data_IF_505862158955
#
_entry.id   IF_505862158955
#
_cell.length_a   1.000
_cell.length_b   1.000
_cell.length_c   1.000
_cell.angle_alpha   90.00
_cell.angle_beta   90.00
_cell.angle_gamma   90.00
#
_symmetry.space_group_name_H-M   'P 1'
#
loop_
_entity.id
_entity.type
_entity.pdbx_description
1 polymer ?
2 non-polymer ?
3 non-polymer ?
4 non-polymer ?
5 non-polymer ?
6 non-polymer ?
7 water ?
#
# COMPACT_ATOMS: atom_id res chain seq x y z
N UNK A 13 -23.02 -12.52 -5.44
CA UNK A 13 -23.00 -11.49 -6.48
C UNK A 13 -21.61 -10.93 -6.68
N UNK A 14 -21.47 -10.04 -7.65
CA UNK A 14 -20.17 -9.43 -7.93
C UNK A 14 -19.80 -8.44 -6.83
N UNK A 15 -18.53 -8.04 -6.84
CA UNK A 15 -18.03 -7.09 -5.85
C UNK A 15 -18.61 -5.71 -6.08
N UNK A 16 -19.08 -5.07 -5.01
CA UNK A 16 -19.63 -3.73 -5.06
C UNK A 16 -18.54 -2.77 -4.59
N UNK A 17 -18.02 -1.89 -5.45
CA UNK A 17 -16.96 -0.99 -5.04
C UNK A 17 -17.43 -0.01 -3.98
N UNK A 18 -16.65 0.16 -2.90
CA UNK A 18 -17.01 1.16 -1.89
C UNK A 18 -16.93 2.57 -2.45
N UNK A 19 -17.50 3.56 -1.77
CA UNK A 19 -17.40 4.93 -2.25
C UNK A 19 -15.96 5.43 -2.24
N UNK A 20 -15.69 6.41 -3.08
CA UNK A 20 -14.34 6.93 -3.22
C UNK A 20 -13.96 7.78 -2.00
N UNK A 21 -12.71 7.65 -1.56
CA UNK A 21 -12.18 8.47 -0.49
C UNK A 21 -11.84 9.86 -1.02
N UNK A 22 -11.65 10.84 -0.13
CA UNK A 22 -11.33 12.20 -0.59
C UNK A 22 -10.03 12.24 -1.37
N UNK A 23 -10.02 13.07 -2.42
CA UNK A 23 -8.83 13.33 -3.22
C UNK A 23 -8.58 14.83 -3.19
N UNK A 24 -7.36 15.22 -2.79
CA UNK A 24 -6.99 16.61 -2.67
C UNK A 24 -5.94 16.96 -3.72
N UNK A 25 -6.12 18.11 -4.37
CA UNK A 25 -5.20 18.63 -5.37
C UNK A 25 -4.74 20.01 -4.90
N UNK A 26 -3.79 20.05 -3.98
CA UNK A 26 -3.39 21.33 -3.40
C UNK A 26 -2.61 22.19 -4.39
N UNK A 27 -2.76 23.51 -4.25
CA UNK A 27 -1.98 24.45 -5.03
C UNK A 27 -0.55 24.51 -4.49
N UNK A 28 0.29 25.30 -5.14
CA UNK A 28 1.68 25.42 -4.69
C UNK A 28 1.78 26.06 -3.32
N UNK A 29 0.82 26.91 -2.96
CA UNK A 29 0.83 27.52 -1.63
C UNK A 29 0.43 26.51 -0.56
N UNK A 30 -0.58 25.69 -0.84
CA UNK A 30 -1.03 24.69 0.12
C UNK A 30 -0.06 23.50 0.20
N UNK A 31 0.75 23.29 -0.83
CA UNK A 31 1.70 22.19 -0.89
C UNK A 31 3.04 22.52 -0.22
N UNK A 32 3.09 23.61 0.55
CA UNK A 32 4.37 24.06 1.10
C UNK A 32 4.84 23.15 2.23
N UNK A 33 3.94 22.78 3.14
CA UNK A 33 4.30 21.95 4.29
C UNK A 33 3.30 20.81 4.42
N UNK A 34 3.77 19.56 4.50
CA UNK A 34 2.85 18.41 4.59
C UNK A 34 2.09 18.35 5.90
N UNK A 35 2.78 18.55 7.02
CA UNK A 35 2.13 18.43 8.32
C UNK A 35 1.04 19.48 8.50
N UNK A 36 1.29 20.70 8.03
CA UNK A 36 0.25 21.73 8.10
C UNK A 36 -0.90 21.43 7.14
N UNK A 37 -0.59 20.85 5.98
CA UNK A 37 -1.65 20.51 5.03
C UNK A 37 -2.51 19.37 5.55
N UNK A 38 -1.88 18.33 6.10
CA UNK A 38 -2.63 17.19 6.64
C UNK A 38 -3.48 17.64 7.82
N UNK A 39 -2.96 18.58 8.63
CA UNK A 39 -3.74 19.10 9.73
C UNK A 39 -4.95 19.89 9.29
N UNK A 40 -4.86 20.55 8.13
CA UNK A 40 -6.00 21.32 7.62
C UNK A 40 -7.07 20.41 7.02
N UNK A 41 -6.67 19.36 6.32
CA UNK A 41 -7.64 18.42 5.74
C UNK A 41 -8.14 17.39 6.74
N UNK A 42 -7.63 17.43 7.97
CA UNK A 42 -8.01 16.42 8.97
C UNK A 42 -9.51 16.35 9.24
N UNK A 43 -10.26 17.45 9.38
CA UNK A 43 -11.70 17.30 9.68
C UNK A 43 -12.47 16.44 8.71
N UNK A 44 -12.04 16.38 7.45
CA UNK A 44 -12.70 15.52 6.48
C UNK A 44 -12.02 14.16 6.37
N UNK A 45 -10.68 14.16 6.24
CA UNK A 45 -9.95 12.93 5.95
C UNK A 45 -10.00 11.94 7.11
N UNK A 46 -10.03 12.43 8.36
CA UNK A 46 -10.11 11.50 9.48
C UNK A 46 -11.47 10.83 9.57
N UNK A 47 -12.49 11.38 8.92
CA UNK A 47 -13.80 10.74 8.84
C UNK A 47 -13.87 9.66 7.77
N UNK A 48 -12.84 9.56 6.92
CA UNK A 48 -12.79 8.52 5.91
C UNK A 48 -11.61 7.56 6.10
N UNK A 49 -10.75 7.82 7.07
CA UNK A 49 -9.60 6.95 7.33
C UNK A 49 -8.42 7.14 6.41
N UNK A 50 -8.65 7.16 5.10
CA UNK A 50 -7.59 7.34 4.12
C UNK A 50 -7.98 8.50 3.21
N UNK A 51 -6.96 9.09 2.58
CA UNK A 51 -7.19 10.12 1.58
C UNK A 51 -6.04 10.10 0.59
N UNK A 52 -6.29 10.64 -0.59
CA UNK A 52 -5.31 10.70 -1.67
C UNK A 52 -4.93 12.16 -1.92
N UNK A 53 -3.64 12.41 -2.13
CA UNK A 53 -3.12 13.75 -2.35
C UNK A 53 -2.38 13.76 -3.68
N UNK A 54 -2.82 14.61 -4.59
CA UNK A 54 -2.17 14.76 -5.89
C UNK A 54 -1.29 16.00 -5.85
N UNK A 55 0.04 15.86 -5.96
CA UNK A 55 0.92 17.04 -5.96
C UNK A 55 0.67 17.89 -7.19
N UNK A 56 1.18 19.13 -7.21
CA UNK A 56 1.09 19.94 -8.44
C UNK A 56 1.72 19.24 -9.62
N UNK A 57 1.25 19.59 -10.82
CA UNK A 57 1.68 18.90 -12.03
C UNK A 57 3.18 19.01 -12.25
N UNK A 58 3.79 20.12 -11.85
CA UNK A 58 5.21 20.31 -12.06
C UNK A 58 6.08 19.65 -11.00
N UNK A 59 5.48 19.08 -9.95
CA UNK A 59 6.24 18.41 -8.89
C UNK A 59 6.44 16.96 -9.31
N UNK A 60 7.59 16.68 -9.92
CA UNK A 60 7.91 15.35 -10.41
C UNK A 60 9.31 14.97 -9.93
N UNK A 61 9.42 14.26 -8.81
CA UNK A 61 10.74 13.85 -8.31
C UNK A 61 11.29 12.72 -9.16
N UNK A 62 12.61 12.68 -9.36
CA UNK A 62 13.21 11.58 -10.12
C UNK A 62 13.36 10.32 -9.28
N UNK A 63 13.37 9.18 -9.97
CA UNK A 63 13.57 7.90 -9.30
C UNK A 63 15.07 7.73 -9.02
N UNK A 64 15.42 7.72 -7.74
CA UNK A 64 16.82 7.77 -7.32
C UNK A 64 17.34 6.43 -6.78
N UNK A 65 16.61 5.34 -7.02
CA UNK A 65 17.05 4.03 -6.59
C UNK A 65 18.11 3.50 -7.53
N UNK A 66 18.98 2.64 -7.00
CA UNK A 66 20.00 1.97 -7.80
C UNK A 66 19.38 0.79 -8.53
N UNK A 67 18.86 1.05 -9.74
CA UNK A 67 18.17 0.01 -10.49
C UNK A 67 19.12 -1.06 -10.97
N UNK A 68 20.37 -0.69 -11.26
CA UNK A 68 21.32 -1.66 -11.81
C UNK A 68 21.63 -2.77 -10.81
N UNK A 69 21.71 -2.45 -9.53
CA UNK A 69 22.07 -3.42 -8.50
C UNK A 69 20.88 -3.81 -7.62
N UNK A 70 19.66 -3.45 -8.02
CA UNK A 70 18.47 -3.76 -7.22
C UNK A 70 18.12 -5.23 -7.43
N UNK A 71 18.53 -6.09 -6.50
CA UNK A 71 18.21 -7.50 -6.52
C UNK A 71 17.53 -7.86 -5.20
N UNK A 72 16.32 -8.41 -5.28
CA UNK A 72 15.54 -8.71 -4.10
C UNK A 72 14.91 -10.09 -4.22
N UNK A 73 14.52 -10.63 -3.07
CA UNK A 73 13.86 -11.93 -2.98
C UNK A 73 12.41 -11.72 -2.56
N UNK A 74 11.44 -11.81 -3.47
CA UNK A 74 10.06 -11.49 -3.13
C UNK A 74 9.38 -12.60 -2.34
N UNK A 75 8.34 -12.21 -1.62
CA UNK A 75 7.52 -13.18 -0.90
C UNK A 75 6.56 -13.88 -1.85
N UNK A 76 6.05 -15.02 -1.40
CA UNK A 76 5.07 -15.81 -2.15
C UNK A 76 3.73 -15.69 -1.44
N UNK A 77 2.68 -15.36 -2.20
CA UNK A 77 1.37 -15.09 -1.63
C UNK A 77 0.33 -15.94 -2.34
N UNK A 78 -0.37 -16.78 -1.58
CA UNK A 78 -1.50 -17.54 -2.08
C UNK A 78 -2.77 -16.79 -1.72
N UNK A 79 -3.58 -16.46 -2.73
CA UNK A 79 -4.70 -15.55 -2.52
C UNK A 79 -5.81 -16.18 -1.69
N UNK A 80 -6.02 -17.49 -1.83
CA UNK A 80 -7.09 -18.19 -1.13
C UNK A 80 -6.56 -19.05 0.02
N UNK A 81 -5.55 -18.55 0.74
CA UNK A 81 -4.93 -19.36 1.78
C UNK A 81 -5.86 -19.55 2.99
N UNK A 82 -6.68 -18.54 3.30
CA UNK A 82 -7.61 -18.70 4.42
C UNK A 82 -8.82 -19.55 4.03
N UNK A 83 -9.35 -19.34 2.82
CA UNK A 83 -10.47 -20.14 2.35
C UNK A 83 -10.08 -21.60 2.17
N UNK A 84 -8.79 -21.90 1.98
CA UNK A 84 -8.32 -23.27 1.88
C UNK A 84 -8.30 -23.99 3.23
N UNK A 85 -8.44 -23.26 4.34
CA UNK A 85 -8.48 -23.91 5.64
C UNK A 85 -9.74 -24.77 5.80
N UNK A 86 -10.81 -24.40 5.10
CA UNK A 86 -12.07 -25.15 5.18
C UNK A 86 -12.08 -26.28 4.16
N UNK A 94 0.85 -28.97 3.08
CA UNK A 94 2.28 -29.05 2.85
C UNK A 94 2.87 -27.66 2.61
N UNK A 95 3.93 -27.35 3.36
CA UNK A 95 4.56 -26.04 3.25
C UNK A 95 5.60 -25.95 2.16
N UNK A 96 5.45 -26.78 1.13
CA UNK A 96 6.38 -26.76 0.00
C UNK A 96 5.66 -26.38 -1.29
N UNK A 97 4.91 -25.29 -1.26
CA UNK A 97 4.15 -24.88 -2.43
C UNK A 97 5.05 -24.25 -3.49
N UNK A 98 5.88 -23.29 -3.09
CA UNK A 98 6.73 -22.57 -4.02
C UNK A 98 7.87 -21.91 -3.26
N UNK A 99 9.07 -21.95 -3.84
CA UNK A 99 10.22 -21.28 -3.26
C UNK A 99 10.12 -19.77 -3.48
N UNK A 100 11.12 -19.04 -3.01
CA UNK A 100 11.09 -17.58 -3.03
C UNK A 100 11.72 -17.03 -4.30
N UNK A 101 12.90 -17.54 -4.68
CA UNK A 101 13.65 -17.11 -5.86
C UNK A 101 14.09 -15.66 -5.75
N UNK A 102 14.94 -15.23 -6.68
CA UNK A 102 15.50 -13.88 -6.68
C UNK A 102 15.30 -13.22 -8.03
N UNK A 103 14.91 -11.94 -8.00
CA UNK A 103 14.68 -11.16 -9.21
C UNK A 103 15.51 -9.89 -9.17
N UNK A 104 15.60 -9.24 -10.33
CA UNK A 104 15.98 -7.84 -10.41
C UNK A 104 14.73 -7.01 -10.66
N UNK A 105 14.89 -5.69 -10.69
CA UNK A 105 13.74 -4.84 -10.99
C UNK A 105 13.20 -5.08 -12.40
N UNK A 106 14.09 -5.40 -13.34
CA UNK A 106 13.66 -5.67 -14.71
C UNK A 106 13.09 -7.07 -14.85
N UNK A 107 13.73 -8.07 -14.26
CA UNK A 107 13.24 -9.44 -14.38
C UNK A 107 11.93 -9.63 -13.64
N UNK A 108 11.74 -8.94 -12.50
CA UNK A 108 10.45 -9.00 -11.82
C UNK A 108 9.36 -8.34 -12.66
N UNK A 109 9.68 -7.21 -13.30
CA UNK A 109 8.69 -6.55 -14.14
C UNK A 109 8.29 -7.38 -15.34
N UNK A 110 9.24 -8.13 -15.91
CA UNK A 110 8.91 -9.02 -17.02
C UNK A 110 7.97 -10.13 -16.57
N UNK A 111 8.25 -10.73 -15.41
CA UNK A 111 7.36 -11.75 -14.87
C UNK A 111 6.00 -11.16 -14.53
N UNK A 112 5.98 -9.95 -13.98
CA UNK A 112 4.72 -9.33 -13.56
C UNK A 112 3.84 -9.00 -14.76
N UNK A 113 4.42 -8.42 -15.80
CA UNK A 113 3.64 -8.09 -16.99
C UNK A 113 3.17 -9.33 -17.73
N UNK A 114 4.01 -10.37 -17.76
CA UNK A 114 3.61 -11.61 -18.41
C UNK A 114 2.46 -12.29 -17.68
N UNK A 115 2.49 -12.26 -16.34
CA UNK A 115 1.43 -12.88 -15.56
C UNK A 115 0.09 -12.19 -15.83
N UNK A 116 0.07 -10.86 -15.79
CA UNK A 116 -1.19 -10.14 -15.95
C UNK A 116 -1.71 -10.25 -17.37
N UNK A 117 -0.81 -10.16 -18.36
CA UNK A 117 -1.25 -10.24 -19.75
C UNK A 117 -1.77 -11.63 -20.08
N UNK A 118 -1.17 -12.67 -19.51
CA UNK A 118 -1.66 -14.03 -19.75
C UNK A 118 -2.94 -14.33 -18.97
N UNK A 119 -3.10 -13.73 -17.80
CA UNK A 119 -4.29 -14.02 -16.99
C UNK A 119 -5.54 -13.42 -17.61
N UNK A 120 -5.46 -12.16 -18.03
CA UNK A 120 -6.60 -11.46 -18.61
C UNK A 120 -6.66 -11.56 -20.13
N UNK A 121 -5.65 -12.16 -20.77
CA UNK A 121 -5.63 -12.35 -22.21
C UNK A 121 -5.74 -11.02 -22.97
N UNK A 122 -5.02 -10.02 -22.49
CA UNK A 122 -5.02 -8.70 -23.10
C UNK A 122 -3.81 -7.93 -22.60
N UNK A 123 -3.41 -6.86 -23.29
CA UNK A 123 -2.30 -6.05 -22.79
C UNK A 123 -2.57 -5.52 -21.39
N UNK A 124 -1.50 -5.38 -20.61
CA UNK A 124 -1.65 -5.04 -19.19
C UNK A 124 -2.27 -3.66 -19.01
N UNK A 125 -1.99 -2.73 -19.92
CA UNK A 125 -2.52 -1.39 -19.81
C UNK A 125 -3.97 -1.27 -20.26
N UNK A 126 -4.56 -2.36 -20.76
CA UNK A 126 -5.95 -2.35 -21.22
C UNK A 126 -6.91 -3.02 -20.23
N UNK A 127 -6.40 -3.60 -19.16
CA UNK A 127 -7.25 -4.24 -18.16
C UNK A 127 -7.84 -3.16 -17.26
N UNK A 128 -9.17 -3.01 -17.22
CA UNK A 128 -9.77 -1.98 -16.37
C UNK A 128 -9.50 -2.26 -14.89
N UNK A 129 -9.35 -1.19 -14.12
CA UNK A 129 -9.10 -1.33 -12.70
C UNK A 129 -10.27 -2.00 -11.98
N UNK A 130 -11.50 -1.76 -12.47
CA UNK A 130 -12.65 -2.41 -11.87
C UNK A 130 -12.64 -3.93 -12.10
N UNK A 131 -12.06 -4.38 -13.21
CA UNK A 131 -12.01 -5.80 -13.51
C UNK A 131 -11.01 -6.53 -12.63
N UNK A 132 -9.81 -5.95 -12.45
CA UNK A 132 -8.84 -6.54 -11.53
C UNK A 132 -9.40 -6.57 -10.11
N UNK A 133 -10.17 -5.54 -9.75
CA UNK A 133 -10.76 -5.47 -8.41
C UNK A 133 -11.79 -6.59 -8.21
N UNK A 134 -12.68 -6.77 -9.18
CA UNK A 134 -13.70 -7.82 -9.04
C UNK A 134 -13.09 -9.21 -9.11
N UNK A 135 -12.03 -9.39 -9.90
CA UNK A 135 -11.39 -10.70 -10.00
C UNK A 135 -10.55 -11.01 -8.77
N UNK A 136 -9.92 -9.99 -8.18
CA UNK A 136 -9.11 -10.22 -6.98
C UNK A 136 -9.95 -10.79 -5.85
N UNK A 137 -11.08 -10.16 -5.55
CA UNK A 137 -11.90 -10.61 -4.44
C UNK A 137 -12.62 -11.91 -4.75
N UNK A 138 -12.82 -12.24 -6.03
CA UNK A 138 -13.35 -13.56 -6.37
C UNK A 138 -12.33 -14.65 -6.10
N UNK A 139 -11.05 -14.39 -6.44
CA UNK A 139 -10.01 -15.38 -6.21
C UNK A 139 -9.72 -15.58 -4.72
N UNK A 140 -9.94 -14.54 -3.91
CA UNK A 140 -9.67 -14.64 -2.48
C UNK A 140 -10.59 -15.68 -1.83
N UNK A 141 -11.85 -15.72 -2.25
CA UNK A 141 -12.83 -16.64 -1.69
C UNK A 141 -13.06 -17.85 -2.58
N UNK A 142 -12.28 -18.03 -3.63
CA UNK A 142 -12.44 -19.14 -4.55
C UNK A 142 -11.70 -20.37 -4.05
N UNK A 143 -12.39 -21.51 -3.99
CA UNK A 143 -11.76 -22.78 -3.66
C UNK A 143 -11.47 -23.62 -4.89
N UNK A 144 -11.93 -23.20 -6.07
CA UNK A 144 -11.70 -23.93 -7.30
C UNK A 144 -10.40 -23.56 -7.98
N UNK A 145 -9.92 -22.33 -7.78
CA UNK A 145 -8.74 -21.82 -8.45
C UNK A 145 -7.72 -21.34 -7.42
N UNK A 146 -6.46 -21.68 -7.63
CA UNK A 146 -5.37 -21.36 -6.73
C UNK A 146 -4.38 -20.46 -7.47
N UNK A 147 -4.50 -19.15 -7.29
CA UNK A 147 -3.63 -18.18 -7.94
C UNK A 147 -2.52 -17.80 -6.97
N UNK A 148 -1.27 -17.85 -7.46
CA UNK A 148 -0.09 -17.55 -6.66
C UNK A 148 0.62 -16.35 -7.29
N UNK A 149 0.93 -15.36 -6.45
CA UNK A 149 1.64 -14.16 -6.89
C UNK A 149 2.83 -13.92 -5.97
N UNK A 150 3.66 -12.94 -6.36
CA UNK A 150 4.87 -12.61 -5.64
C UNK A 150 4.98 -11.09 -5.49
N UNK A 151 5.69 -10.66 -4.46
CA UNK A 151 5.87 -9.23 -4.23
C UNK A 151 7.03 -9.01 -3.27
N UNK A 152 7.69 -7.86 -3.43
CA UNK A 152 8.71 -7.42 -2.50
C UNK A 152 8.11 -6.40 -1.54
N UNK A 153 8.26 -6.66 -0.24
CA UNK A 153 7.64 -5.82 0.77
C UNK A 153 8.61 -5.59 1.92
N UNK A 154 8.40 -4.47 2.62
CA UNK A 154 9.20 -4.08 3.78
C UNK A 154 10.69 -4.04 3.44
N UNK A 155 10.99 -3.62 2.21
CA UNK A 155 12.36 -3.50 1.75
C UNK A 155 12.93 -2.18 2.24
N UNK A 156 13.95 -2.25 3.09
CA UNK A 156 14.54 -1.04 3.66
C UNK A 156 15.23 -0.23 2.57
N UNK A 157 14.94 1.06 2.53
CA UNK A 157 15.60 1.95 1.56
C UNK A 157 17.02 2.31 1.97
N UNK A 158 17.55 1.74 3.06
CA UNK A 158 18.94 1.96 3.39
C UNK A 158 19.86 0.98 2.68
N UNK A 159 19.35 -0.19 2.26
CA UNK A 159 20.15 -1.17 1.56
C UNK A 159 20.15 -0.96 0.05
N UNK A 160 19.05 -0.45 -0.51
CA UNK A 160 18.94 -0.22 -1.95
C UNK A 160 18.89 1.26 -2.31
N UNK A 161 18.81 2.14 -1.34
CA UNK A 161 18.57 3.55 -1.66
C UNK A 161 17.09 3.86 -1.75
N UNK A 162 16.75 5.09 -1.38
CA UNK A 162 15.36 5.52 -1.44
C UNK A 162 14.95 5.86 -2.86
N UNK A 163 13.65 5.79 -3.11
CA UNK A 163 13.13 6.22 -4.40
C UNK A 163 13.28 7.70 -4.64
N UNK A 164 13.30 8.50 -3.56
CA UNK A 164 13.53 9.93 -3.57
C UNK A 164 15.03 10.23 -3.51
N UNK A 165 15.45 11.34 -4.10
CA UNK A 165 16.84 11.78 -3.91
C UNK A 165 17.10 12.15 -2.46
N UNK A 166 18.30 11.82 -1.99
CA UNK A 166 18.70 12.07 -0.61
C UNK A 166 20.15 12.55 -0.60
N UNK A 167 20.42 13.56 0.22
CA UNK A 167 21.78 14.10 0.38
C UNK A 167 22.64 13.08 1.11
N UNK A 168 23.45 12.34 0.35
CA UNK A 168 24.37 11.37 0.92
C UNK A 168 25.54 11.19 -0.02
N UNK A 169 26.61 10.59 0.49
CA UNK A 169 27.82 10.39 -0.30
C UNK A 169 27.71 9.27 -1.32
N UNK A 170 26.70 8.39 -1.17
CA UNK A 170 26.58 7.26 -2.08
C UNK A 170 26.00 7.68 -3.42
N UNK A 171 24.86 8.36 -3.41
CA UNK A 171 24.20 8.76 -4.65
C UNK A 171 24.64 10.14 -5.09
N UNK A 172 24.49 10.40 -6.38
CA UNK A 172 24.79 11.69 -6.98
C UNK A 172 23.50 12.46 -7.22
N UNK A 173 23.48 13.73 -6.83
CA UNK A 173 22.29 14.56 -6.92
C UNK A 173 22.55 15.66 -7.95
N UNK A 174 21.72 15.70 -8.98
CA UNK A 174 21.80 16.78 -9.96
C UNK A 174 21.24 18.07 -9.36
N UNK A 175 21.67 19.23 -9.87
CA UNK A 175 21.14 20.50 -9.33
C UNK A 175 19.64 20.62 -9.44
N UNK A 176 19.04 20.09 -10.52
CA UNK A 176 17.59 20.14 -10.66
C UNK A 176 16.87 19.16 -9.75
N UNK A 177 17.60 18.27 -9.06
CA UNK A 177 17.00 17.30 -8.16
C UNK A 177 17.18 17.64 -6.68
N UNK A 178 17.92 18.70 -6.36
CA UNK A 178 18.16 19.02 -4.96
C UNK A 178 16.89 19.50 -4.26
N UNK A 179 15.98 20.13 -5.00
CA UNK A 179 14.72 20.58 -4.39
C UNK A 179 13.89 19.39 -3.90
N UNK A 180 13.96 18.26 -4.59
CA UNK A 180 13.23 17.09 -4.15
C UNK A 180 13.92 16.39 -2.99
N UNK A 181 15.25 16.47 -2.91
CA UNK A 181 15.96 15.93 -1.76
C UNK A 181 15.70 16.73 -0.50
N UNK A 182 15.31 18.00 -0.64
CA UNK A 182 15.03 18.87 0.50
C UNK A 182 13.54 19.09 0.72
N UNK A 183 12.69 18.53 -0.14
CA UNK A 183 11.26 18.77 -0.02
C UNK A 183 10.69 18.10 1.23
N UNK A 184 9.69 18.76 1.84
CA UNK A 184 9.01 18.17 2.97
C UNK A 184 8.19 16.95 2.63
N UNK A 185 7.78 16.81 1.37
CA UNK A 185 7.03 15.64 0.93
C UNK A 185 7.94 14.47 0.57
N UNK A 186 9.26 14.67 0.57
CA UNK A 186 10.19 13.54 0.52
C UNK A 186 10.02 12.71 1.78
N UNK A 187 9.69 11.43 1.60
CA UNK A 187 9.39 10.57 2.74
C UNK A 187 10.58 10.42 3.68
N UNK A 188 11.80 10.67 3.22
CA UNK A 188 12.95 10.66 4.10
C UNK A 188 13.01 11.87 5.01
N UNK A 189 12.21 12.90 4.75
CA UNK A 189 12.21 14.12 5.55
C UNK A 189 10.97 14.24 6.44
N UNK A 190 10.22 13.15 6.61
CA UNK A 190 9.06 13.18 7.49
C UNK A 190 9.51 12.98 8.94
N UNK A 191 8.87 13.67 9.89
CA UNK A 191 9.23 13.45 11.30
C UNK A 191 8.78 12.08 11.76
N UNK A 192 9.66 11.37 12.46
CA UNK A 192 9.43 9.99 12.84
C UNK A 192 9.65 9.72 14.31
N UNK A 193 10.07 10.72 15.09
CA UNK A 193 10.40 10.54 16.50
C UNK A 193 9.18 10.90 17.35
N UNK A 194 8.59 9.90 18.00
CA UNK A 194 7.44 10.13 18.85
C UNK A 194 7.87 10.69 20.20
N UNK A 195 7.03 11.57 20.76
CA UNK A 195 7.34 12.22 22.01
C UNK A 195 7.08 11.28 23.18
N UNK A 196 8.05 11.18 24.09
CA UNK A 196 7.92 10.36 25.28
C UNK A 196 8.98 10.79 26.29
N UNK A 197 8.71 10.48 27.56
CA UNK A 197 9.67 10.80 28.61
C UNK A 197 10.87 9.88 28.51
N UNK A 198 12.04 10.40 28.83
CA UNK A 198 13.28 9.62 28.77
C UNK A 198 13.40 8.68 29.96
N UNK A 208 17.71 5.32 12.01
CA UNK A 208 17.09 4.14 12.60
C UNK A 208 15.66 3.95 12.07
N UNK A 209 14.98 5.07 11.82
CA UNK A 209 13.63 5.06 11.26
C UNK A 209 13.75 5.53 9.81
N UNK A 210 13.49 4.62 8.88
CA UNK A 210 13.77 4.84 7.46
C UNK A 210 12.60 4.31 6.63
N UNK A 211 12.22 4.98 5.54
CA UNK A 211 11.11 4.48 4.71
C UNK A 211 11.43 3.12 4.11
N UNK A 212 10.37 2.38 3.82
CA UNK A 212 10.48 1.04 3.24
C UNK A 212 9.91 1.02 1.83
N UNK A 213 10.41 0.08 1.02
CA UNK A 213 10.07 -0.01 -0.39
C UNK A 213 9.17 -1.22 -0.65
N UNK A 214 8.34 -1.11 -1.69
CA UNK A 214 7.38 -2.14 -2.02
C UNK A 214 7.30 -2.29 -3.53
N UNK A 215 7.60 -3.49 -4.02
CA UNK A 215 7.56 -3.81 -5.45
C UNK A 215 6.41 -4.78 -5.66
N UNK A 216 5.36 -4.31 -6.33
CA UNK A 216 4.17 -5.13 -6.47
C UNK A 216 3.90 -5.63 -7.86
N UNK A 217 3.01 -6.62 -7.96
CA UNK A 217 2.49 -7.12 -9.23
C UNK A 217 0.99 -7.27 -9.10
N UNK A 218 0.34 -7.70 -10.18
CA UNK A 218 -1.10 -7.88 -10.16
C UNK A 218 -1.50 -8.89 -9.08
N UNK A 219 -2.48 -8.52 -8.26
CA UNK A 219 -3.11 -9.28 -7.20
C UNK A 219 -2.29 -9.31 -5.91
N UNK A 220 -1.03 -8.86 -5.91
CA UNK A 220 -0.29 -8.78 -4.67
C UNK A 220 -0.97 -7.80 -3.72
N UNK A 221 -1.18 -8.24 -2.48
CA UNK A 221 -2.09 -7.54 -1.58
C UNK A 221 -1.51 -7.43 -0.18
N UNK A 222 -2.13 -6.57 0.61
CA UNK A 222 -1.84 -6.41 2.03
C UNK A 222 -3.17 -6.39 2.79
N UNK A 223 -3.24 -7.14 3.88
CA UNK A 223 -4.49 -7.33 4.58
C UNK A 223 -4.75 -6.18 5.57
N UNK A 224 -5.92 -6.22 6.22
CA UNK A 224 -6.35 -5.14 7.09
C UNK A 224 -5.42 -5.00 8.28
N UNK A 225 -4.97 -3.77 8.53
CA UNK A 225 -4.05 -3.51 9.64
C UNK A 225 -4.09 -2.04 9.99
N UNK A 226 -3.58 -1.74 11.19
CA UNK A 226 -3.28 -0.39 11.61
C UNK A 226 -1.80 -0.31 11.92
N UNK A 227 -1.29 0.91 12.01
CA UNK A 227 0.14 1.10 12.26
C UNK A 227 0.44 0.90 13.75
N UNK A 228 1.70 0.56 14.03
CA UNK A 228 2.15 0.49 15.41
C UNK A 228 2.00 1.85 16.08
N UNK A 229 1.60 1.83 17.35
CA UNK A 229 1.34 3.03 18.14
C UNK A 229 0.26 3.92 17.51
N UNK A 230 -0.62 3.33 16.70
CA UNK A 230 -1.67 4.05 15.99
C UNK A 230 -1.11 5.22 15.17
N UNK A 231 0.08 5.06 14.61
CA UNK A 231 0.76 6.17 13.97
C UNK A 231 0.15 6.52 12.62
N UNK A 232 0.37 7.77 12.20
CA UNK A 232 0.13 8.16 10.83
C UNK A 232 1.01 7.34 9.88
N UNK A 233 0.63 7.32 8.61
CA UNK A 233 1.44 6.69 7.58
C UNK A 233 1.18 7.40 6.26
N UNK A 234 2.24 7.57 5.47
CA UNK A 234 2.17 8.20 4.16
C UNK A 234 2.80 7.28 3.14
N UNK A 235 2.17 7.18 1.97
CA UNK A 235 2.59 6.25 0.93
C UNK A 235 2.70 7.00 -0.39
N UNK A 236 3.76 6.72 -1.14
CA UNK A 236 3.98 7.36 -2.43
C UNK A 236 4.26 6.28 -3.47
N UNK A 237 3.58 6.37 -4.62
CA UNK A 237 3.78 5.45 -5.73
C UNK A 237 4.71 6.12 -6.74
N UNK A 238 5.96 5.63 -6.80
CA UNK A 238 6.94 6.25 -7.68
C UNK A 238 6.59 6.06 -9.15
N UNK A 239 6.25 4.83 -9.53
CA UNK A 239 5.87 4.54 -10.91
C UNK A 239 5.14 3.20 -10.95
N UNK A 240 4.55 2.92 -12.10
CA UNK A 240 3.90 1.64 -12.35
C UNK A 240 2.39 1.76 -12.35
N UNK A 241 1.74 0.60 -12.37
CA UNK A 241 0.30 0.53 -12.39
C UNK A 241 -0.27 0.88 -11.02
N UNK A 242 -1.54 1.29 -10.94
CA UNK A 242 -2.07 1.83 -9.69
C UNK A 242 -2.08 0.82 -8.55
N UNK A 243 -2.24 1.35 -7.34
CA UNK A 243 -2.40 0.56 -6.13
C UNK A 243 -3.77 0.87 -5.55
N UNK A 244 -4.61 -0.16 -5.42
CA UNK A 244 -5.97 0.01 -4.93
C UNK A 244 -6.00 -0.05 -3.40
N UNK A 245 -6.67 0.91 -2.79
CA UNK A 245 -6.71 1.04 -1.34
C UNK A 245 -8.15 0.90 -0.83
N UNK A 246 -8.27 0.41 0.40
CA UNK A 246 -9.52 0.44 1.15
C UNK A 246 -9.23 0.98 2.54
N UNK A 247 -10.10 1.83 3.04
CA UNK A 247 -9.86 2.50 4.31
C UNK A 247 -11.10 2.54 5.17
N UNK A 248 -10.89 2.50 6.47
CA UNK A 248 -11.97 2.59 7.46
C UNK A 248 -11.62 3.69 8.45
N UNK A 249 -12.53 4.61 8.74
CA UNK A 249 -12.22 5.69 9.69
C UNK A 249 -11.99 5.13 11.08
N UNK A 250 -11.24 5.92 11.88
CA UNK A 250 -10.83 5.45 13.20
C UNK A 250 -12.02 5.28 14.14
N UNK A 251 -13.11 6.02 13.93
CA UNK A 251 -14.25 5.90 14.82
C UNK A 251 -14.96 4.55 14.68
N UNK A 252 -14.68 3.81 13.61
CA UNK A 252 -15.24 2.48 13.40
C UNK A 252 -14.20 1.38 13.60
N UNK A 253 -13.09 1.70 14.27
CA UNK A 253 -12.02 0.71 14.45
C UNK A 253 -12.50 -0.47 15.29
N UNK A 254 -13.19 -0.18 16.40
CA UNK A 254 -13.64 -1.26 17.27
C UNK A 254 -14.77 -2.07 16.63
N UNK A 255 -15.53 -1.46 15.72
CA UNK A 255 -16.55 -2.21 15.00
C UNK A 255 -15.93 -3.18 14.01
N UNK A 256 -14.87 -2.76 13.31
CA UNK A 256 -14.17 -3.66 12.40
C UNK A 256 -13.56 -4.82 13.16
N UNK A 257 -12.98 -4.57 14.33
CA UNK A 257 -12.38 -5.63 15.11
C UNK A 257 -13.41 -6.62 15.63
N UNK A 258 -14.62 -6.15 15.94
CA UNK A 258 -15.67 -7.07 16.37
C UNK A 258 -16.16 -7.93 15.21
N UNK A 259 -16.30 -7.34 14.02
CA UNK A 259 -16.67 -8.12 12.85
C UNK A 259 -15.55 -9.09 12.48
N UNK A 260 -14.31 -8.64 12.59
CA UNK A 260 -13.17 -9.48 12.24
C UNK A 260 -13.08 -10.70 13.15
N UNK A 261 -13.22 -10.48 14.47
CA UNK A 261 -13.14 -11.59 15.42
C UNK A 261 -14.33 -12.53 15.29
N UNK A 262 -15.49 -12.02 14.88
CA UNK A 262 -16.67 -12.87 14.79
C UNK A 262 -16.61 -13.77 13.56
N UNK A 263 -15.90 -13.36 12.52
CA UNK A 263 -15.84 -14.12 11.28
C UNK A 263 -14.49 -14.78 11.01
N UNK A 264 -13.46 -14.44 11.78
CA UNK A 264 -12.16 -15.09 11.61
C UNK A 264 -12.23 -16.53 12.10
N UNK A 265 -11.34 -17.39 11.60
CA UNK A 265 -11.28 -18.76 12.10
C UNK A 265 -11.05 -18.80 13.61
N UNK A 266 -11.59 -19.84 14.26
CA UNK A 266 -11.48 -19.95 15.71
C UNK A 266 -10.04 -20.07 16.16
N UNK A 267 -9.16 -20.63 15.32
CA UNK A 267 -7.76 -20.75 15.69
C UNK A 267 -7.04 -19.40 15.68
N UNK A 268 -7.54 -18.43 14.91
CA UNK A 268 -6.93 -17.12 14.82
C UNK A 268 -7.68 -16.03 15.58
N UNK A 269 -8.86 -16.34 16.13
CA UNK A 269 -9.67 -15.31 16.76
C UNK A 269 -9.04 -14.82 18.06
N UNK A 270 -8.47 -15.74 18.85
CA UNK A 270 -7.89 -15.40 20.14
C UNK A 270 -6.45 -14.92 20.04
N UNK A 271 -5.89 -14.81 18.84
CA UNK A 271 -4.52 -14.38 18.69
C UNK A 271 -4.38 -12.88 18.96
N UNK A 272 -3.22 -12.45 19.45
CA UNK A 272 -2.98 -11.00 19.61
C UNK A 272 -3.10 -10.28 18.28
N UNK A 273 -3.45 -8.99 18.36
CA UNK A 273 -3.76 -8.24 17.15
C UNK A 273 -2.55 -8.13 16.23
N UNK A 274 -1.36 -7.97 16.79
CA UNK A 274 -0.16 -7.86 15.96
C UNK A 274 0.12 -9.13 15.20
N UNK A 275 -0.31 -10.28 15.72
CA UNK A 275 -0.19 -11.54 15.00
C UNK A 275 -1.39 -11.80 14.10
N UNK A 276 -2.60 -11.49 14.58
CA UNK A 276 -3.79 -11.67 13.75
C UNK A 276 -3.74 -10.78 12.51
N UNK A 277 -3.16 -9.58 12.63
CA UNK A 277 -3.06 -8.67 11.50
C UNK A 277 -2.26 -9.24 10.34
N UNK A 278 -1.60 -10.38 10.51
CA UNK A 278 -0.89 -11.01 9.40
C UNK A 278 -1.82 -11.77 8.47
N UNK A 279 -3.04 -12.07 8.91
CA UNK A 279 -3.98 -12.87 8.12
C UNK A 279 -5.37 -12.28 8.19
N UNK A 280 -5.46 -10.95 8.37
CA UNK A 280 -6.75 -10.28 8.48
C UNK A 280 -7.25 -9.86 7.10
N UNK A 281 -7.53 -10.86 6.28
CA UNK A 281 -8.08 -10.64 4.94
C UNK A 281 -9.59 -10.78 5.01
N UNK A 282 -10.30 -9.79 4.44
CA UNK A 282 -11.76 -9.79 4.50
C UNK A 282 -12.29 -8.91 3.38
N UNK A 283 -13.28 -9.42 2.66
CA UNK A 283 -13.90 -8.66 1.58
C UNK A 283 -14.52 -7.38 2.14
N UNK A 284 -14.26 -6.22 1.53
CA UNK A 284 -14.85 -4.98 2.06
C UNK A 284 -16.37 -4.99 2.09
N UNK A 285 -17.02 -5.70 1.17
CA UNK A 285 -18.48 -5.77 1.19
C UNK A 285 -18.98 -6.47 2.46
N UNK A 286 -18.21 -7.40 2.99
CA UNK A 286 -18.60 -8.05 4.24
C UNK A 286 -18.60 -7.06 5.39
N UNK A 287 -17.59 -6.19 5.45
CA UNK A 287 -17.56 -5.15 6.47
C UNK A 287 -18.68 -4.15 6.27
N UNK A 288 -18.94 -3.76 5.02
CA UNK A 288 -20.00 -2.79 4.74
C UNK A 288 -21.37 -3.35 5.08
N UNK A 289 -21.59 -4.64 4.87
CA UNK A 289 -22.87 -5.26 5.23
C UNK A 289 -23.07 -5.30 6.74
N UNK A 290 -22.01 -5.27 7.52
CA UNK A 290 -22.10 -5.23 8.98
C UNK A 290 -22.10 -3.81 9.53
N UNK A 291 -22.19 -2.80 8.67
CA UNK A 291 -22.27 -1.42 9.10
C UNK A 291 -20.95 -0.69 9.22
N UNK A 292 -19.84 -1.30 8.79
CA UNK A 292 -18.53 -0.67 8.86
C UNK A 292 -18.35 0.22 7.63
N UNK A 293 -18.10 1.52 7.81
CA UNK A 293 -17.88 2.39 6.65
C UNK A 293 -16.52 2.12 6.01
N UNK A 294 -16.53 1.92 4.70
CA UNK A 294 -15.33 1.60 3.94
C UNK A 294 -15.25 2.54 2.74
N UNK A 295 -14.08 3.11 2.50
CA UNK A 295 -13.82 3.94 1.34
C UNK A 295 -12.68 3.34 0.52
N UNK A 296 -12.67 3.62 -0.77
CA UNK A 296 -11.68 3.08 -1.68
C UNK A 296 -11.01 4.20 -2.47
N UNK A 297 -9.91 3.86 -3.13
CA UNK A 297 -9.25 4.76 -4.06
C UNK A 297 -8.25 3.97 -4.89
N UNK A 298 -7.95 4.49 -6.08
CA UNK A 298 -6.89 3.96 -6.93
C UNK A 298 -5.73 4.97 -6.88
N UNK A 299 -4.65 4.59 -6.19
CA UNK A 299 -3.47 5.43 -6.11
C UNK A 299 -2.64 5.22 -7.37
N UNK A 300 -2.51 6.27 -8.18
CA UNK A 300 -1.75 6.22 -9.41
C UNK A 300 -0.34 6.75 -9.19
N UNK A 301 0.49 6.58 -10.23
CA UNK A 301 1.90 6.99 -10.14
C UNK A 301 2.01 8.49 -9.85
N UNK A 302 2.85 8.82 -8.88
CA UNK A 302 3.07 10.20 -8.50
C UNK A 302 2.08 10.76 -7.50
N UNK A 303 1.24 9.92 -6.90
CA UNK A 303 0.22 10.38 -5.96
C UNK A 303 0.49 9.83 -4.57
N UNK A 304 0.10 10.59 -3.56
CA UNK A 304 0.27 10.23 -2.16
C UNK A 304 -1.01 9.65 -1.59
N UNK A 305 -0.85 8.72 -0.65
CA UNK A 305 -1.97 8.20 0.14
C UNK A 305 -1.57 8.30 1.60
N UNK A 306 -2.41 8.95 2.40
CA UNK A 306 -2.18 9.14 3.82
C UNK A 306 -3.24 8.37 4.59
N UNK A 307 -2.81 7.57 5.56
CA UNK A 307 -3.71 6.89 6.48
C UNK A 307 -3.61 7.53 7.85
N UNK A 308 -4.74 7.74 8.49
CA UNK A 308 -4.83 8.47 9.74
C UNK A 308 -4.71 7.53 10.93
N UNK A 309 -4.49 8.07 12.14
CA UNK A 309 -4.29 7.20 13.30
C UNK A 309 -5.46 6.23 13.52
N UNK A 310 -5.10 4.95 13.68
CA UNK A 310 -6.06 3.88 13.96
C UNK A 310 -7.08 3.70 12.84
N UNK A 311 -6.70 4.06 11.62
CA UNK A 311 -7.54 3.85 10.44
C UNK A 311 -7.11 2.54 9.79
N UNK A 312 -7.95 1.51 9.94
CA UNK A 312 -7.66 0.23 9.29
C UNK A 312 -7.67 0.38 7.79
N UNK A 313 -6.72 -0.30 7.12
CA UNK A 313 -6.64 -0.20 5.67
C UNK A 313 -6.08 -1.48 5.08
N UNK A 314 -6.47 -1.74 3.84
CA UNK A 314 -6.01 -2.90 3.08
C UNK A 314 -6.07 -2.55 1.60
N UNK A 315 -5.58 -3.46 0.77
CA UNK A 315 -5.62 -3.23 -0.66
C UNK A 315 -4.76 -4.23 -1.42
N UNK A 316 -4.57 -3.91 -2.70
CA UNK A 316 -3.84 -4.77 -3.62
C UNK A 316 -3.30 -3.92 -4.76
N UNK A 317 -2.36 -4.47 -5.51
CA UNK A 317 -1.74 -3.79 -6.63
C UNK A 317 -2.38 -4.22 -7.95
N UNK A 318 -2.62 -3.23 -8.83
CA UNK A 318 -3.17 -3.51 -10.15
C UNK A 318 -2.14 -4.15 -11.07
N UNK A 319 -0.86 -3.96 -10.81
CA UNK A 319 0.17 -4.52 -11.66
C UNK A 319 1.55 -4.15 -11.17
N UNK A 320 2.51 -4.22 -12.08
CA UNK A 320 3.91 -3.90 -11.76
C UNK A 320 4.04 -2.44 -11.34
N UNK A 321 4.47 -2.20 -10.10
CA UNK A 321 4.63 -0.85 -9.61
C UNK A 321 5.70 -0.83 -8.51
N UNK A 322 6.01 0.38 -8.04
CA UNK A 322 7.05 0.59 -7.04
C UNK A 322 6.56 1.66 -6.07
N UNK A 323 6.47 1.31 -4.79
CA UNK A 323 5.93 2.21 -3.78
C UNK A 323 6.91 2.36 -2.63
N UNK A 324 6.75 3.46 -1.90
CA UNK A 324 7.56 3.77 -0.73
C UNK A 324 6.64 4.30 0.36
N UNK A 325 6.91 3.90 1.60
CA UNK A 325 6.04 4.23 2.72
C UNK A 325 6.86 4.46 3.98
N UNK A 326 6.32 5.27 4.89
CA UNK A 326 6.94 5.51 6.18
C UNK A 326 5.85 5.96 7.14
N UNK A 327 6.01 5.59 8.41
CA UNK A 327 5.12 6.07 9.47
C UNK A 327 5.69 7.35 10.05
N UNK A 328 4.84 8.36 10.18
CA UNK A 328 5.27 9.65 10.71
C UNK A 328 4.38 10.04 11.88
N UNK A 329 4.84 11.03 12.64
CA UNK A 329 4.14 11.50 13.82
C UNK A 329 3.99 13.02 13.74
N UNK A 330 2.88 13.51 14.30
CA UNK A 330 2.58 14.93 14.27
C UNK A 330 2.72 15.55 15.65
X LIG B 1 1.19 -0.06 4.08
X LIG B 1 2.32 0.19 5.05
X LIG B 1 3.73 0.09 4.94
X LIG B 1 4.24 0.44 6.20
X LIG B 1 5.65 0.53 6.72
X LIG B 1 6.18 1.98 6.62
X LIG B 1 5.74 0.02 8.17
X LIG B 1 0.33 -0.55 1.83
X LIG B 1 1.00 -0.44 0.42
X LIG B 1 2.44 -1.01 0.67
X LIG B 1 2.25 -3.18 -0.43
X LIG B 1 2.25 -4.68 -0.27
X LIG B 1 2.77 -5.50 -1.46
X LIG B 1 1.27 -5.43 -1.17
X LIG B 1 2.72 -0.44 2.05
X LIG B 1 3.22 0.73 7.00
X LIG B 1 2.07 0.58 6.31
X LIG B 1 1.45 -0.32 2.78
X LIG B 1 2.41 -2.47 0.70
X LIG B 1 0.08 0.00 4.49
X LIG B 1 2.12 -2.63 -1.52
X LIG C 1 -0.17 0.56 6.56
X LIG D 1 -9.40 6.95 -10.38
X LIG D 1 -9.88 8.15 -11.12
X LIG D 1 -9.94 5.45 -11.26
X LIG D 1 -7.62 6.79 -10.57
X LIG E 1 -2.65 -10.30 -28.46
X LIG E 1 -2.05 -11.18 -29.36
X LIG E 1 -1.85 -10.41 -27.15
X LIG E 1 -0.55 -9.99 -27.29
X LIG E 1 -2.64 -9.52 -26.16
X LIG E 1 -1.97 -9.59 -24.94
X LIG F 1 2.55 -3.05 6.64
X LIG F 1 3.58 -3.11 7.56
X LIG F 1 3.16 -3.41 5.27
X LIG F 1 4.02 -4.50 5.37
X LIG F 1 1.94 -3.73 4.38
X LIG F 1 2.44 -4.03 3.12
X LIG G 1 -19.37 7.64 7.97
X LIG G 1 -19.24 6.78 9.11
X LIG G 1 -18.01 8.25 7.64
X LIG G 1 -17.52 8.98 8.77
X LIG H 1 -13.16 -13.11 2.54
X LIG H 1 -13.96 -12.12 3.20
X LIG H 1 -12.23 -13.77 3.54
X LIG H 1 -11.46 -14.79 2.89
X LIG I 1 11.24 1.98 10.68
X LIG I 1 10.26 1.00 10.31
X LIG I 1 12.63 1.35 10.62
X LIG I 1 12.91 0.95 9.27
X LIG J 1 -20.74 3.98 11.53
X LIG J 1 -20.09 2.72 11.75
X LIG J 1 -21.07 4.13 10.06
X LIG J 1 -21.69 5.40 9.83
X LIG K 1 -8.09 7.53 16.91
X LIG K 1 -7.49 8.46 16.00
X LIG K 1 -7.29 7.50 18.20
X LIG K 1 -7.25 8.82 18.78
#
# INVERSE_FOLDING_TARGET
HNMAGVGPGGYAAEFVPPPECPVFEPSWEEFTDPLSFIGRIRPLAEKTGICKIRPPKDWQPPFACEVKSFRFTPRVQRLNELEAMTRVRPREAFGFEQAVREYTLQSFGEMADNFKSDYFNMPVHMVPTELVEKEFWRLVSSIEEDVIVEYGADISSKDFGSGFPVKDGRRKILPEEEEYALSGWNLNNMPVLEQSVLAHINVDISGMKVPWLYVGMCFSSFCWHIEDHWSYSINYLHWGEPKTWYGVPSHAAEQLEEVMRELAPELFESQPDLLHQLVTIMNPNVLMEHGVPVYRTNQCAGEFVVTFPRAYHSGFNQGYNFAEAVNFCT
DQJ C02 C03 C04 C05 C06 C07 C08 C12 C13 C14 C16 C17 C18 C19 C21 N09 N10 N11 N15 O01 O20
MN MN
DMS S O C1 C2
GOL C1 O1 C2 O2 C3 O3
GOL C1 O1 C2 O2 C3 O3
EDO C1 O1 C2 O2
EDO C1 O1 C2 O2
EDO C1 O1 C2 O2
EDO C1 O1 C2 O2
EDO C1 O1 C2 O2
#
